data_IF_781544979876
#
_entry.id   IF_781544979876
#
_cell.length_a   1.000
_cell.length_b   1.000
_cell.length_c   1.000
_cell.angle_alpha   90.00
_cell.angle_beta   90.00
_cell.angle_gamma   90.00
#
_symmetry.space_group_name_H-M   'P 1'
#
loop_
_entity.id
_entity.type
_entity.pdbx_description
1 polymer ?
#
# COMPACT_ATOMS: atom_id res chain seq x y z
N UNK A 1 -2.39 -22.61 -12.54
CA UNK A 1 -1.51 -21.71 -12.64
C UNK A 1 -1.69 -20.47 -13.07
N UNK A 2 -2.25 -19.67 -12.39
CA UNK A 2 -2.25 -18.15 -13.45
C UNK A 2 -1.11 -17.45 -13.94
N UNK A 3 -1.34 -17.21 -15.13
CA UNK A 3 -0.31 -16.51 -15.80
C UNK A 3 0.30 -14.89 -14.91
N UNK A 4 -0.73 -14.78 -13.86
CA UNK A 4 -0.10 -13.47 -12.98
C UNK A 4 1.06 -14.25 -12.32
N UNK A 5 0.93 -14.74 -11.95
CA UNK A 5 2.13 -15.55 -10.75
C UNK A 5 3.67 -15.62 -11.41
N UNK A 6 3.69 -15.97 -12.90
CA UNK A 6 5.36 -16.10 -13.10
C UNK A 6 5.54 -14.52 -13.54
N UNK A 7 4.84 -13.13 -13.70
CA UNK A 7 5.24 -11.85 -13.99
C UNK A 7 5.25 -11.35 -12.63
N UNK A 8 4.68 -11.62 -11.60
CA UNK A 8 5.05 -11.34 -10.15
C UNK A 8 6.27 -11.48 -9.73
N UNK A 9 6.61 -12.95 -9.73
CA UNK A 9 7.77 -13.43 -9.51
C UNK A 9 8.77 -12.66 -10.35
N UNK A 10 8.67 -12.72 -11.74
CA UNK A 10 10.01 -11.48 -12.10
C UNK A 10 10.13 -9.94 -11.72
N UNK A 11 8.92 -9.58 -11.22
CA UNK A 11 8.84 -8.05 -10.90
C UNK A 11 9.16 -8.05 -9.38
N UNK A 12 9.47 -9.10 -8.58
CA UNK A 12 9.79 -9.37 -7.03
C UNK A 12 8.75 -9.11 -6.28
N UNK A 13 7.84 -8.72 -6.96
CA UNK A 13 6.23 -8.65 -5.92
C UNK A 13 5.38 -10.05 -5.52
N UNK A 14 6.46 -11.06 -5.98
CA UNK A 14 5.85 -12.15 -5.03
C UNK A 14 5.77 -12.87 -3.77
N UNK A 15 5.40 -13.10 -2.81
CA UNK A 15 5.13 -13.48 -1.49
C UNK A 15 5.11 -14.75 -1.46
N UNK A 16 5.82 -15.50 -1.34
CA UNK A 16 5.91 -17.32 -0.89
C UNK A 16 5.28 -17.73 -0.09
N UNK A 17 4.61 -18.84 0.02
CA UNK A 17 3.58 -19.67 1.50
C UNK A 17 4.75 -19.76 2.32
N UNK A 18 6.24 -19.68 2.05
CA UNK A 18 7.09 -20.27 3.31
C UNK A 18 7.43 -18.92 3.98
N UNK A 19 7.40 -17.91 3.66
CA UNK A 19 6.96 -16.20 3.83
C UNK A 19 6.44 -15.54 4.26
N UNK A 20 4.72 -15.94 4.06
CA UNK A 20 3.65 -15.63 4.75
C UNK A 20 2.23 -16.82 4.13
N UNK A 21 2.52 -17.38 5.40
CA UNK A 21 1.89 -19.15 5.73
C UNK A 21 0.45 -18.65 5.44
N UNK A 22 -0.19 -17.50 5.62
CA UNK A 22 -1.30 -17.27 5.82
C UNK A 22 -2.15 -17.16 4.99
N UNK A 23 -3.16 -17.81 4.73
CA UNK A 23 -4.32 -17.71 4.10
C UNK A 23 -4.60 -16.60 3.06
N UNK A 24 -4.79 -15.41 4.10
CA UNK A 24 -5.46 -14.02 3.78
C UNK A 24 -4.07 -12.82 4.30
N UNK A 25 -4.43 -12.13 3.42
CA UNK A 25 -3.75 -10.55 4.34
C UNK A 25 -4.72 -10.24 5.04
N UNK A 26 -3.98 -9.10 6.15
CA UNK A 26 -4.63 -8.29 6.49
C UNK A 26 -5.46 -7.27 5.76
N UNK A 27 -6.58 -6.97 5.98
CA UNK A 27 -7.14 -5.78 5.59
C UNK A 27 -6.57 -4.52 5.32
N UNK A 28 -5.56 -3.65 4.61
CA UNK A 28 -4.94 -2.79 4.35
C UNK A 28 -5.39 -1.19 3.51
N UNK A 29 -5.25 -0.74 3.40
CA UNK A 29 -5.26 0.49 2.75
C UNK A 29 -3.78 0.19 1.23
N UNK A 30 -4.82 0.25 0.12
CA UNK A 30 -4.09 0.17 -0.99
C UNK A 30 -4.67 1.44 -2.13
N UNK A 31 -3.45 1.87 -2.91
CA UNK A 31 -3.58 3.00 -3.45
C UNK A 31 -2.97 3.73 -3.65
N UNK A 32 -2.57 5.29 -3.97
CA UNK A 32 -1.72 6.56 -3.98
C UNK A 32 -1.37 6.72 -2.93
N UNK A 33 -2.00 6.49 -1.66
CA UNK A 33 -1.66 7.64 -0.30
C UNK A 33 -2.48 6.67 0.69
N UNK A 34 -2.21 6.95 1.53
CA UNK A 34 -2.45 7.00 2.92
C UNK A 34 -2.02 7.83 3.94
N UNK A 35 -3.27 8.69 4.75
CA UNK A 35 -3.50 9.61 5.98
C UNK A 35 -3.21 9.70 7.44
N UNK A 36 -1.78 9.61 8.01
CA UNK A 36 -1.87 9.30 9.77
C UNK A 36 -1.63 10.25 10.15
N UNK A 37 -2.57 9.97 11.35
CA UNK A 37 -1.65 11.23 12.57
C UNK A 37 -0.49 10.86 12.93
N UNK A 38 -0.22 11.93 13.91
CA UNK A 38 2.12 11.39 14.50
C UNK A 38 1.42 10.27 15.34
N UNK A 39 0.38 10.07 16.47
CA UNK A 39 0.85 9.01 17.11
C UNK A 39 0.06 7.90 16.31
N UNK A 40 -0.07 7.48 15.42
CA UNK A 40 -0.29 6.33 14.16
C UNK A 40 0.44 5.94 13.88
N UNK A 41 2.00 6.99 13.40
CA UNK A 41 2.95 7.00 12.59
C UNK A 41 4.11 6.67 13.55
N UNK A 42 4.09 6.79 15.21
CA UNK A 42 5.05 6.54 16.14
C UNK A 42 5.01 5.60 16.36
N UNK A 43 3.41 4.76 16.64
CA UNK A 43 3.21 3.31 16.86
C UNK A 43 3.64 2.09 15.85
N UNK A 44 3.54 2.76 14.76
CA UNK A 44 3.86 2.10 13.14
C UNK A 44 5.37 1.64 13.13
N UNK A 45 5.57 3.17 13.49
CA UNK A 45 7.28 2.74 13.39
C UNK A 45 8.16 1.82 14.65
N UNK A 46 7.25 1.73 16.24
CA UNK A 46 8.31 0.57 17.35
C UNK A 46 7.20 -0.31 17.01
N UNK A 47 5.91 -1.07 16.20
CA UNK A 47 6.43 -1.83 15.62
C UNK A 47 6.85 -2.12 14.46
N UNK A 48 7.40 -2.05 13.79
CA UNK A 48 8.20 -1.66 12.80
C UNK A 48 9.62 -2.31 13.94
N UNK A 49 10.39 -1.52 14.18
CA UNK A 49 11.49 -1.79 14.91
C UNK A 49 11.46 -2.99 15.89
N UNK A 50 10.51 -3.86 15.97
CA UNK A 50 10.26 -4.97 16.49
C UNK A 50 10.04 -6.00 15.79
N UNK A 51 9.92 -6.07 14.45
CA UNK A 51 9.69 -7.15 13.68
C UNK A 51 10.86 -7.43 12.71
N UNK A 52 10.49 -8.86 12.76
CA UNK A 52 11.41 -9.65 12.45
C UNK A 52 11.81 -10.07 10.35
N UNK A 53 10.15 -10.50 10.34
CA UNK A 53 9.96 -11.18 9.18
C UNK A 53 9.23 -10.34 8.06
N UNK A 54 8.55 -9.06 8.78
CA UNK A 54 8.37 -8.43 8.21
C UNK A 54 8.91 -7.57 6.56
N UNK A 55 10.09 -7.55 6.43
CA UNK A 55 11.18 -7.49 5.67
C UNK A 55 10.79 -8.13 4.34
N UNK A 56 10.56 -9.30 4.24
CA UNK A 56 10.46 -10.09 3.05
C UNK A 56 9.01 -10.09 2.52
N UNK A 57 8.12 -8.62 2.89
CA UNK A 57 6.89 -8.86 1.48
C UNK A 57 6.84 -7.21 0.86
N UNK A 58 7.00 -7.58 -0.47
CA UNK A 58 7.51 -6.55 -0.96
C UNK A 58 6.32 -5.38 -1.51
N UNK A 59 5.29 -5.79 -0.41
CA UNK A 59 3.94 -4.47 -0.96
C UNK A 59 4.17 -3.84 -0.11
N UNK A 60 4.32 -2.33 0.23
CA UNK A 60 4.58 -1.30 0.98
C UNK A 60 3.23 -1.31 2.06
N UNK A 61 1.97 -0.80 1.36
CA UNK A 61 0.96 -1.01 1.60
C UNK A 61 -0.07 -1.94 2.94
N UNK A 62 0.79 -3.06 2.10
CA UNK A 62 0.35 -4.72 3.43
C UNK A 62 1.13 -4.67 4.26
N UNK A 63 2.36 -4.31 4.28
CA UNK A 63 3.17 -4.14 5.63
C UNK A 63 2.85 -2.90 6.59
N UNK A 64 2.85 -1.13 6.08
CA UNK A 64 2.52 -0.54 6.82
C UNK A 64 1.21 -0.62 7.61
N UNK A 65 0.11 -0.47 6.51
CA UNK A 65 -1.14 -0.16 6.62
C UNK A 65 -2.23 -1.13 7.04
N UNK A 66 -1.40 -2.93 6.65
CA UNK A 66 -1.52 -4.07 7.04
C UNK A 66 -0.88 -4.68 8.20
N UNK A 67 0.01 -4.99 8.27
CA UNK A 67 0.94 -6.26 9.54
C UNK A 67 1.14 -5.20 10.70
N UNK A 68 1.74 -3.86 10.06
CA UNK A 68 2.57 -3.25 11.22
C UNK A 68 1.40 -2.45 12.03
N UNK A 69 0.27 -2.04 11.32
CA UNK A 69 -0.88 -1.22 11.98
C UNK A 69 -1.86 -2.27 12.63
N UNK A 70 -1.55 -3.63 12.74
CA UNK A 70 -2.26 -5.12 13.50
C UNK A 70 -1.47 -4.60 15.09
N UNK A 71 -0.16 -5.25 14.46
CA UNK A 71 0.61 -4.89 15.41
C UNK A 71 0.87 -4.21 16.31
N UNK A 72 0.36 -2.48 15.97
CA UNK A 72 0.52 -1.24 16.79
C UNK A 72 -0.89 -0.89 17.38
N UNK A 73 -1.72 -1.78 16.85
CA UNK A 73 -3.49 -1.74 17.53
C UNK A 73 -3.88 -0.37 17.01
N UNK A 74 -3.80 -0.06 15.58
CA UNK A 74 -4.58 1.09 14.81
C UNK A 74 -5.49 0.92 13.93
N UNK A 75 -6.57 1.24 14.33
CA UNK A 75 -7.55 1.19 13.46
C UNK A 75 -7.32 1.65 11.97
N UNK A 76 -8.00 1.38 11.11
CA UNK A 76 -8.15 2.16 9.68
C UNK A 76 -9.64 2.55 9.35
N UNK A 77 -9.74 3.84 8.87
CA UNK A 77 -11.16 4.45 8.54
C UNK A 77 -11.06 4.31 7.01
N UNK A 78 -12.14 4.05 6.38
CA UNK A 78 -12.12 4.18 4.86
C UNK A 78 -12.56 5.54 4.74
N UNK A 79 -12.30 6.05 3.92
CA UNK A 79 -12.88 7.37 3.45
C UNK A 79 -12.64 7.58 1.72
N UNK A 80 -14.14 7.66 1.16
CA UNK A 80 -14.19 7.03 -0.44
C UNK A 80 -14.08 8.18 -1.25
N UNK A 81 -13.28 9.57 -0.30
CA UNK A 81 -13.10 10.32 -1.18
C UNK A 81 -11.18 10.54 -1.57
N UNK A 82 -10.71 9.64 -0.81
CA UNK A 82 -9.23 8.99 -1.78
C UNK A 82 -8.99 8.88 -2.89
N UNK A 83 -8.40 9.67 -3.46
CA UNK A 83 -8.03 9.11 -5.59
C UNK A 83 -7.39 8.02 -5.26
N UNK A 84 -7.94 7.26 -5.45
CA UNK A 84 -7.46 5.83 -6.23
C UNK A 84 -7.36 6.27 -7.94
N UNK A 85 -5.46 6.37 -8.13
CA UNK A 85 -4.76 6.28 -9.34
C UNK A 85 -5.36 4.98 -10.19
N UNK A 86 -6.05 4.98 -10.68
CA UNK A 86 -6.69 4.19 -12.03
C UNK A 86 -5.90 4.70 -12.80
N UNK A 87 -5.01 3.65 -13.80
CA UNK A 87 -4.09 3.60 -14.68
C UNK A 87 -5.11 4.24 -15.86
N UNK A 88 -6.25 4.55 -15.67
CA UNK A 88 -7.21 5.17 -16.62
C UNK A 88 -6.99 6.50 -16.93
N UNK A 89 -6.21 7.74 -17.29
CA UNK A 89 -6.48 8.63 -18.08
C UNK A 89 -5.51 9.91 -17.95
N UNK A 90 -4.08 9.55 -18.03
CA UNK A 90 -2.69 9.92 -17.67
C UNK A 90 -2.99 10.82 -18.43
N UNK A 91 -3.49 11.33 -19.93
CA UNK A 91 -3.89 12.29 -20.71
C UNK A 91 -4.51 13.02 -20.41
N UNK A 92 -5.99 12.88 -19.18
CA UNK A 92 -6.64 13.81 -18.98
C UNK A 92 -6.14 14.49 -17.94
N UNK A 93 -4.92 14.38 -17.01
CA UNK A 93 -5.02 14.70 -15.96
C UNK A 93 -3.47 15.53 -17.21
N UNK A 94 -2.76 15.30 -17.52
CA UNK A 94 -2.20 16.07 -18.46
C UNK A 94 -2.45 17.34 -19.18
N UNK A 95 -3.77 16.96 -19.74
CA UNK A 95 -4.53 18.22 -20.49
C UNK A 95 -4.81 19.14 -18.91
N UNK A 96 -5.36 18.66 -18.21
CA UNK A 96 -6.10 19.83 -16.82
C UNK A 96 -4.62 20.39 -16.46
N UNK A 97 -3.76 19.83 -16.02
CA UNK A 97 -2.35 20.27 -15.86
C UNK A 97 -2.24 21.29 -16.93
N UNK A 98 -2.18 21.51 -18.28
CA UNK A 98 -1.91 22.01 -19.04
C UNK A 98 -2.64 23.49 -19.01
N UNK A 99 -4.07 23.52 -18.79
CA UNK A 99 -5.15 24.22 -18.83
C UNK A 99 -5.06 25.02 -17.76
N UNK A 100 -4.39 24.58 -16.54
CA UNK A 100 -4.63 25.34 -15.15
C UNK A 100 -2.88 25.97 -15.26
N UNK A 101 -1.91 25.80 -16.03
CA UNK A 101 -0.64 26.48 -15.99
C UNK A 101 -0.71 27.64 -17.16
N UNK A 102 -1.55 28.14 -18.12
CA UNK A 102 -1.65 28.66 -19.11
C UNK A 102 -2.83 29.58 -18.72
N UNK A 103 -3.95 29.03 -17.82
CA UNK A 103 -4.36 30.46 -16.88
C UNK A 103 -4.18 30.55 -15.84
N UNK A 104 -3.45 31.29 -15.38
CA UNK A 104 -3.05 31.54 -13.50
C UNK A 104 -4.05 32.12 -12.88
#
# INVERSE_FOLDING_TARGET
>A
MSVQSGWAKRKGIFVDREKWPYYKWPKYIFGAAAFMGREAAVAISRAASTSEDIIYIPIEDAVFTGVLRIKACIEIEHQPNFAVHFRGKINLLKNKIESVLQNP
#
